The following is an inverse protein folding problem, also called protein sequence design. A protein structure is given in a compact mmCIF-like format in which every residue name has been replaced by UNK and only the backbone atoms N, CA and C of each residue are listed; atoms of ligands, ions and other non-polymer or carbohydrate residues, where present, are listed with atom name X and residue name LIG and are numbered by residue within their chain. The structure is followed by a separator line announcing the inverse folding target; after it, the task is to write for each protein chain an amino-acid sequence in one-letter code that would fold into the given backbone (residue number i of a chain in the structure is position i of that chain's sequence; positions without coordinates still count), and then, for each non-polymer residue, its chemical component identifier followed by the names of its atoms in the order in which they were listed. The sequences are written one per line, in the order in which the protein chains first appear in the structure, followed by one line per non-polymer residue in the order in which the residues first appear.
data_IF_952323234617
#
_entry.id   IF_952323234617
#
_cell.length_a   1.000
_cell.length_b   1.000
_cell.length_c   1.000
_cell.angle_alpha   90.00
_cell.angle_beta   90.00
_cell.angle_gamma   90.00
#
_symmetry.space_group_name_H-M   'P 1'
#
loop_
_entity.id
_entity.type
_entity.pdbx_description
1 polymer ?
#
# COMPACT_ATOMS: atom_id res chain seq x y z
N UNK A 1 -56.32 -51.50 14.21
CA UNK A 1 -54.96 -51.15 14.06
C UNK A 1 -54.60 -50.78 12.92
N UNK A 2 -55.03 -50.51 11.64
CA UNK A 2 -54.51 -49.86 10.68
C UNK A 2 -54.70 -48.47 10.89
N UNK A 3 -55.18 -47.45 11.55
CA UNK A 3 -54.99 -45.98 11.45
C UNK A 3 -53.96 -45.75 12.52
N UNK A 4 -53.22 -46.17 13.42
CA UNK A 4 -52.63 -45.50 14.02
C UNK A 4 -51.03 -45.43 13.59
N UNK A 5 -50.58 -46.32 12.51
CA UNK A 5 -49.82 -45.86 11.70
C UNK A 5 -49.76 -44.65 10.63
N UNK A 6 -50.82 -44.32 10.44
CA UNK A 6 -50.44 -43.34 9.71
C UNK A 6 -50.90 -42.13 10.39
N UNK A 7 -51.00 -41.96 11.14
CA UNK A 7 -51.04 -40.61 12.37
C UNK A 7 -49.14 -40.27 12.72
N UNK A 8 -48.83 -41.51 13.17
CA UNK A 8 -47.57 -41.15 13.45
C UNK A 8 -46.52 -41.23 12.56
N UNK A 9 -46.95 -41.73 11.14
CA UNK A 9 -46.00 -41.23 10.16
C UNK A 9 -45.90 -39.80 9.55
N UNK A 10 -47.56 -38.76 9.66
CA UNK A 10 -47.52 -38.03 9.88
C UNK A 10 -47.24 -36.67 10.63
N UNK A 11 -46.88 -37.72 11.88
CA UNK A 11 -46.30 -36.35 12.79
C UNK A 11 -45.30 -36.55 12.62
N UNK A 12 -44.32 -37.14 12.48
CA UNK A 12 -42.63 -37.64 12.25
C UNK A 12 -42.30 -36.62 10.99
N UNK A 13 -42.92 -36.72 9.91
CA UNK A 13 -42.94 -36.00 9.10
C UNK A 13 -43.08 -34.24 8.65
N UNK A 14 -43.78 -33.94 10.39
CA UNK A 14 -44.44 -32.42 10.14
C UNK A 14 -43.12 -32.23 11.25
N UNK A 15 -42.74 -32.95 12.00
CA UNK A 15 -41.67 -32.38 13.02
C UNK A 15 -40.57 -32.54 12.17
N UNK A 16 -40.02 -33.51 11.19
CA UNK A 16 -38.90 -33.24 10.26
C UNK A 16 -38.42 -31.91 9.17
N UNK A 17 -39.94 -31.42 8.76
CA UNK A 17 -40.68 -30.24 7.81
C UNK A 17 -39.69 -29.14 8.52
N UNK A 18 -40.61 -29.21 9.86
CA UNK A 18 -40.51 -28.26 11.04
C UNK A 18 -38.93 -28.19 11.45
N UNK A 19 -38.16 -28.81 11.68
CA UNK A 19 -36.77 -29.17 11.96
C UNK A 19 -35.76 -28.51 10.91
N UNK A 20 -36.32 -29.19 9.52
CA UNK A 20 -35.73 -28.14 8.31
C UNK A 20 -36.10 -27.19 8.40
N UNK A 21 -36.87 -26.30 8.60
CA UNK A 21 -37.25 -24.75 8.27
C UNK A 21 -36.78 -24.04 9.00
N UNK A 22 -36.87 -24.37 10.52
CA UNK A 22 -35.63 -23.57 11.36
C UNK A 22 -34.19 -23.81 11.46
N UNK A 23 -33.75 -24.86 11.04
CA UNK A 23 -32.10 -24.37 10.03
C UNK A 23 -32.09 -24.22 9.38
N UNK A 24 -33.03 -24.06 8.10
CA UNK A 24 -32.90 -23.29 6.66
C UNK A 24 -33.30 -21.90 7.78
N UNK A 25 -33.92 -21.60 7.95
CA UNK A 25 -34.33 -19.53 8.87
C UNK A 25 -32.72 -19.29 9.83
N UNK A 26 -32.51 -20.21 10.48
CA UNK A 26 -30.83 -19.77 11.48
C UNK A 26 -29.52 -19.64 9.97
N UNK A 27 -29.54 -20.69 9.02
CA UNK A 27 -28.54 -20.25 7.96
C UNK A 27 -28.98 -18.92 7.28
N UNK A 28 -29.89 -19.11 7.04
CA UNK A 28 -30.43 -17.49 6.25
C UNK A 28 -30.11 -16.09 6.94
N UNK A 29 -30.70 -16.98 8.25
CA UNK A 29 -30.18 -15.77 9.41
C UNK A 29 -28.51 -14.94 9.62
N UNK A 30 -27.91 -16.35 9.43
CA UNK A 30 -26.54 -16.26 9.78
C UNK A 30 -26.06 -15.93 8.19
N UNK A 31 -26.33 -15.64 7.16
CA UNK A 31 -25.67 -15.61 6.16
C UNK A 31 -25.97 -14.30 5.87
N UNK A 32 -27.04 -13.64 6.54
CA UNK A 32 -27.71 -11.98 6.43
C UNK A 32 -26.71 -11.35 7.48
N UNK A 33 -26.80 -11.82 8.28
CA UNK A 33 -25.96 -11.77 9.63
C UNK A 33 -24.46 -11.08 9.20
N UNK A 34 -23.83 -12.38 8.37
CA UNK A 34 -22.83 -11.95 7.86
C UNK A 34 -22.26 -11.39 6.50
N UNK A 35 -23.49 -11.03 5.68
CA UNK A 35 -23.13 -10.26 4.57
C UNK A 35 -23.31 -8.69 5.27
N UNK A 36 -24.45 -8.76 6.34
CA UNK A 36 -24.54 -7.32 6.60
C UNK A 36 -23.32 -6.75 7.99
N UNK A 37 -22.72 -7.53 8.53
CA UNK A 37 -20.81 -7.42 9.44
C UNK A 37 -20.26 -7.32 7.94
N UNK A 38 -20.24 -7.68 6.72
CA UNK A 38 -19.32 -7.59 5.65
C UNK A 38 -19.89 -6.20 5.09
N UNK A 39 -21.22 -5.78 4.33
CA UNK A 39 -21.56 -4.63 4.34
C UNK A 39 -21.28 -3.44 4.79
N UNK A 40 -20.93 -3.96 6.72
CA UNK A 40 -20.41 -2.42 7.62
C UNK A 40 -19.16 -2.14 7.50
N UNK A 41 -18.67 -3.51 7.08
CA UNK A 41 -17.14 -3.21 7.32
C UNK A 41 -16.42 -3.49 6.09
N UNK A 42 -16.65 -2.75 4.99
CA UNK A 42 -16.34 -2.66 3.84
C UNK A 42 -17.27 -0.81 3.71
N UNK A 43 -17.58 -0.38 4.41
CA UNK A 43 -18.53 0.99 4.48
C UNK A 43 -18.03 2.11 5.30
N UNK A 44 -16.93 1.70 6.30
CA UNK A 44 -15.55 2.08 7.06
C UNK A 44 -14.53 2.62 6.82
N UNK A 45 -14.29 3.64 5.89
CA UNK A 45 -13.15 4.01 5.48
C UNK A 45 -12.01 4.09 6.02
N UNK A 46 -11.03 4.48 5.52
CA UNK A 46 -9.71 4.20 6.58
C UNK A 46 -9.61 5.70 7.73
N UNK A 47 -9.34 5.28 8.96
CA UNK A 47 -9.64 6.25 9.95
C UNK A 47 -8.54 5.77 11.08
N UNK A 48 -8.01 7.17 11.50
CA UNK A 48 -6.92 6.94 12.91
C UNK A 48 -7.55 6.29 13.76
N UNK A 49 -6.75 5.42 14.50
CA UNK A 49 -7.14 4.78 15.68
C UNK A 49 -6.07 5.18 16.83
N UNK A 50 -6.52 5.89 17.98
CA UNK A 50 -5.46 6.08 19.09
C UNK A 50 -4.43 7.10 18.63
N UNK A 51 -4.91 8.00 17.48
CA UNK A 51 -3.98 8.55 17.40
C UNK A 51 -2.95 8.93 16.50
N UNK A 52 -3.25 7.37 15.75
CA UNK A 52 -2.14 6.72 14.89
C UNK A 52 -2.70 6.08 13.53
N UNK A 53 -1.87 5.58 12.53
CA UNK A 53 -2.52 5.08 11.58
C UNK A 53 -1.25 4.69 10.84
N UNK A 54 -1.84 3.23 11.14
CA UNK A 54 0.16 2.32 10.38
C UNK A 54 -0.59 1.38 9.06
N UNK A 55 0.81 1.70 8.53
CA UNK A 55 0.75 1.17 6.78
C UNK A 55 2.07 0.56 6.88
N UNK A 56 1.43 -0.63 6.31
CA UNK A 56 2.70 -1.51 5.47
C UNK A 56 2.77 -1.54 4.22
N UNK A 57 4.05 -1.80 3.80
CA UNK A 57 4.30 -1.52 2.51
C UNK A 57 4.87 -2.56 1.88
N UNK A 58 4.71 -3.42 1.38
CA UNK A 58 5.13 -4.70 0.32
C UNK A 58 5.47 -3.88 -1.18
N UNK A 59 6.58 -4.54 -1.47
CA UNK A 59 7.19 -4.74 -2.40
C UNK A 59 7.54 -5.70 -3.17
N UNK A 60 7.94 -5.52 -4.98
CA UNK A 60 8.65 -6.67 -5.33
C UNK A 60 8.48 -8.01 -5.00
N UNK A 61 7.43 -8.53 -5.05
CA UNK A 61 6.84 -10.03 -4.69
C UNK A 61 7.61 -10.89 -6.08
N UNK A 62 7.29 -10.26 -7.45
CA UNK A 62 7.94 -11.31 -8.46
C UNK A 62 7.24 -12.79 -8.30
N UNK A 63 5.91 -12.59 -7.82
CA UNK A 63 5.26 -14.03 -7.50
C UNK A 63 4.94 -15.01 -8.62
N UNK A 64 5.93 -16.08 -8.85
CA UNK A 64 5.59 -17.19 -10.08
C UNK A 64 4.85 -18.29 -8.95
N UNK A 65 3.38 -18.28 -9.95
CA UNK A 65 2.78 -19.54 -10.05
C UNK A 65 3.47 -21.27 -10.30
N UNK A 66 3.01 -22.09 -9.24
CA UNK A 66 3.51 -23.10 -8.88
C UNK A 66 5.53 -23.04 -8.78
N UNK A 67 5.68 -22.23 -8.34
CA UNK A 67 7.57 -22.25 -7.94
C UNK A 67 6.97 -21.76 -6.47
N UNK A 68 7.94 -22.82 -5.67
CA UNK A 68 8.20 -23.02 -4.20
C UNK A 68 9.35 -21.51 -3.83
N UNK A 69 9.97 -20.87 -4.65
CA UNK A 69 10.85 -19.81 -4.35
C UNK A 69 9.39 -18.67 -3.97
N UNK A 70 8.60 -18.62 -4.77
CA UNK A 70 7.96 -17.36 -4.18
C UNK A 70 6.42 -17.65 -2.70
N UNK A 71 6.35 -19.08 -2.57
CA UNK A 71 5.91 -18.94 -1.29
C UNK A 71 6.77 -18.22 -0.33
N UNK A 72 7.81 -18.35 -0.17
CA UNK A 72 8.51 -17.36 0.40
C UNK A 72 8.15 -16.08 0.32
N UNK A 73 7.58 -15.33 -0.29
CA UNK A 73 6.91 -13.53 -0.35
C UNK A 73 5.54 -13.66 0.20
N UNK A 74 4.59 -15.11 0.18
CA UNK A 74 3.33 -14.77 0.47
C UNK A 74 3.88 -15.28 1.88
N UNK A 75 4.60 -16.33 2.21
CA UNK A 75 4.67 -15.97 3.91
C UNK A 75 5.44 -14.86 4.47
N UNK A 76 6.54 -13.97 3.41
CA UNK A 76 6.90 -12.89 4.21
C UNK A 76 5.44 -11.69 4.62
N UNK A 77 4.12 -12.13 3.65
CA UNK A 77 3.51 -10.86 3.26
C UNK A 77 2.56 -11.35 4.90
N UNK A 78 2.68 -12.94 5.06
CA UNK A 78 1.67 -13.46 6.06
C UNK A 78 1.89 -12.89 7.54
N UNK A 79 3.44 -13.28 7.84
CA UNK A 79 4.05 -13.34 9.22
C UNK A 79 4.37 -11.44 9.25
N UNK A 80 4.52 -10.84 8.59
CA UNK A 80 4.04 -9.22 9.01
C UNK A 80 2.88 -8.85 8.63
N UNK A 81 1.93 -9.36 8.09
CA UNK A 81 0.36 -8.70 8.65
C UNK A 81 0.03 -9.12 9.69
N UNK A 82 0.36 -10.48 10.13
CA UNK A 82 -0.25 -10.73 11.64
C UNK A 82 0.82 -10.39 12.78
N UNK A 83 1.81 -9.74 12.58
CA UNK A 83 2.66 -8.83 13.18
C UNK A 83 2.47 -7.63 13.65
N UNK A 84 2.00 -7.19 12.23
CA UNK A 84 2.43 -5.64 12.29
C UNK A 84 0.63 -5.49 12.70
N UNK A 85 -0.31 -5.64 12.04
CA UNK A 85 -1.69 -5.50 12.13
C UNK A 85 -1.77 -4.53 11.41
N UNK A 86 -1.46 -3.72 10.34
CA UNK A 86 -1.71 -2.88 9.62
C UNK A 86 -3.05 -2.50 9.55
N UNK A 87 -3.55 -1.17 9.49
CA UNK A 87 -4.75 -0.25 9.14
C UNK A 87 -4.74 -0.16 7.46
N UNK A 88 -4.00 -0.21 6.85
CA UNK A 88 -3.60 -0.19 5.26
C UNK A 88 -2.43 -1.39 5.05
N UNK A 89 -2.73 -1.84 4.13
CA UNK A 89 -1.48 -2.58 3.38
C UNK A 89 -1.65 -1.35 2.22
N UNK A 90 -0.46 -1.48 1.49
CA UNK A 90 0.38 -1.13 0.22
C UNK A 90 1.06 -2.00 -0.74
N UNK A 91 0.80 -2.69 -1.68
CA UNK A 91 1.71 -3.08 -2.31
C UNK A 91 2.43 -2.30 -3.68
N UNK A 92 3.95 -1.74 -3.47
CA UNK A 92 4.24 -1.13 -4.57
C UNK A 92 4.61 -1.46 -5.70
N UNK A 93 4.03 -2.30 -6.16
CA UNK A 93 4.59 -2.82 -7.63
C UNK A 93 5.16 -4.17 -7.96
N UNK A 94 5.74 -4.58 -9.15
CA UNK A 94 6.09 -5.60 -9.46
C UNK A 94 5.79 -6.84 -8.72
N UNK A 95 4.63 -7.62 -8.53
CA UNK A 95 3.75 -8.00 -7.81
C UNK A 95 4.03 -9.84 -7.96
N UNK A 96 3.83 -9.99 -9.40
CA UNK A 96 3.72 -10.64 -10.46
C UNK A 96 4.79 -11.25 -11.43
N UNK A 97 4.99 -12.50 -11.96
CA UNK A 97 6.43 -12.72 -12.88
C UNK A 97 6.17 -14.01 -13.41
N UNK A 98 4.84 -14.23 -13.48
CA UNK A 98 5.07 -15.53 -14.83
C UNK A 98 3.34 -15.30 -15.11
N UNK A 99 3.31 -15.80 -16.50
CA UNK A 99 1.85 -16.24 -17.22
C UNK A 99 1.47 -17.80 -17.34
N UNK A 100 0.20 -17.22 -16.90
CA UNK A 100 -0.96 -15.92 -17.32
C UNK A 100 -0.84 -15.14 -16.11
N UNK A 101 -0.85 -13.74 -16.00
CA UNK A 101 -0.29 -12.84 -15.03
C UNK A 101 -1.67 -12.96 -13.56
N UNK A 102 -3.19 -12.90 -14.59
CA UNK A 102 -4.06 -13.33 -13.55
C UNK A 102 -4.27 -14.16 -13.11
N UNK A 103 -3.55 -15.28 -13.21
CA UNK A 103 -3.40 -16.74 -11.64
C UNK A 103 -2.41 -16.13 -10.65
N UNK A 104 -1.48 -15.91 -11.13
CA UNK A 104 -0.61 -15.34 -10.26
C UNK A 104 -1.09 -14.25 -9.58
N UNK A 105 -1.58 -13.46 -9.70
CA UNK A 105 -2.51 -11.92 -9.16
C UNK A 105 -3.18 -12.46 -8.35
N UNK A 106 -4.14 -13.81 -8.67
CA UNK A 106 -5.17 -14.32 -7.66
C UNK A 106 -4.92 -14.83 -6.17
N UNK A 107 -3.78 -16.01 -6.59
CA UNK A 107 -2.93 -16.19 -5.69
C UNK A 107 -2.31 -15.17 -4.27
N UNK A 108 -1.61 -14.06 -4.98
CA UNK A 108 -1.76 -12.92 -3.92
C UNK A 108 -2.14 -12.19 -3.15
N UNK A 109 -3.59 -11.71 -4.19
CA UNK A 109 -5.16 -11.53 -3.52
C UNK A 109 -5.57 -12.23 -2.76
N UNK A 110 -5.70 -13.45 -2.79
CA UNK A 110 -6.11 -14.53 -1.94
C UNK A 110 -5.23 -14.41 -0.19
N UNK A 111 -4.15 -14.23 -0.48
CA UNK A 111 -3.69 -14.46 0.71
C UNK A 111 -3.78 -12.80 1.46
N UNK A 112 -3.70 -11.50 0.53
CA UNK A 112 -4.41 -10.10 1.09
C UNK A 112 -5.43 -10.39 1.44
N UNK A 113 -6.47 -10.94 0.92
CA UNK A 113 -7.95 -11.28 1.53
C UNK A 113 -7.74 -11.88 2.92
N UNK A 114 -7.34 -12.74 3.10
CA UNK A 114 -7.44 -13.64 4.02
C UNK A 114 -7.14 -13.06 5.07
N UNK A 115 -6.28 -12.04 5.21
CA UNK A 115 -6.27 -10.84 6.56
C UNK A 115 -7.24 -10.20 7.16
N UNK A 116 -8.43 -10.13 6.08
CA UNK A 116 -9.08 -9.35 6.58
C UNK A 116 -8.58 -7.45 6.94
N UNK A 117 -8.16 -7.21 6.31
CA UNK A 117 -6.99 -5.39 6.13
C UNK A 117 -7.37 -4.76 4.93
N UNK A 118 -8.20 -3.67 5.25
CA UNK A 118 -7.60 -3.00 3.75
C UNK A 118 -6.29 -2.85 3.16
N UNK A 119 -6.36 -3.13 1.79
CA UNK A 119 -5.26 -3.05 1.07
C UNK A 119 -5.69 -2.31 -0.18
N UNK A 120 -4.39 -1.72 -1.30
CA UNK A 120 -4.20 -1.31 -1.93
C UNK A 120 -3.06 -1.61 -2.92
N UNK A 121 -3.05 -1.47 -4.30
CA UNK A 121 -1.88 -1.62 -5.10
C UNK A 121 -1.51 -1.13 -6.32
N UNK A 122 -0.12 -0.93 -6.62
CA UNK A 122 -0.19 -0.02 -7.79
C UNK A 122 1.06 -1.26 -8.57
N UNK A 123 1.06 -0.79 -10.08
CA UNK A 123 1.96 -1.59 -10.64
C UNK A 123 2.91 -1.23 -10.93
N UNK A 124 4.11 -2.19 -11.13
CA UNK A 124 5.62 -2.03 -11.46
C UNK A 124 6.12 -2.30 -12.79
N UNK A 125 7.09 -2.20 -13.31
CA UNK A 125 7.13 -2.66 -14.90
C UNK A 125 7.22 -3.86 -15.56
N UNK A 126 7.25 -4.95 -14.27
CA UNK A 126 7.14 -6.34 -14.77
C UNK A 126 5.62 -6.85 -14.46
N UNK A 127 4.62 -6.20 -13.99
CA UNK A 127 3.23 -6.96 -14.37
C UNK A 127 2.30 -6.74 -15.58
N UNK A 128 2.55 -5.60 -16.18
CA UNK A 128 2.51 -5.47 -17.16
C UNK A 128 3.00 -6.71 -18.42
N UNK A 129 4.04 -7.15 -18.37
CA UNK A 129 4.60 -8.15 -19.29
C UNK A 129 4.60 -10.16 -18.93
N UNK A 130 3.06 -9.80 -18.46
CA UNK A 130 2.90 -10.91 -17.63
C UNK A 130 1.59 -11.31 -18.53
N UNK A 131 1.43 -11.26 -19.65
CA UNK A 131 0.53 -11.89 -20.54
C UNK A 131 -1.16 -10.95 -20.56
N UNK A 132 -1.30 -10.41 -19.68
CA UNK A 132 -2.78 -9.78 -19.30
C UNK A 132 -2.48 -8.52 -19.27
N UNK A 133 -3.25 -7.75 -19.99
CA UNK A 133 -3.83 -6.25 -19.50
C UNK A 133 -3.80 -5.43 -18.24
N UNK A 134 -3.10 -4.46 -17.94
CA UNK A 134 -3.06 -4.23 -16.62
C UNK A 134 -4.53 -3.73 -16.21
N UNK A 135 -5.17 -3.09 -17.43
CA UNK A 135 -6.99 -2.54 -17.30
C UNK A 135 -7.35 -4.20 -16.28
N UNK A 136 -7.21 -5.00 -16.99
CA UNK A 136 -7.70 -6.39 -16.44
C UNK A 136 -7.49 -6.52 -15.14
N UNK A 137 -5.90 -6.71 -15.23
CA UNK A 137 -5.73 -6.60 -13.54
C UNK A 137 -5.86 -5.99 -12.67
N UNK A 138 -6.28 -4.39 -12.77
CA UNK A 138 -7.23 -3.81 -11.95
C UNK A 138 -8.23 -4.29 -11.64
N UNK A 139 -8.80 -4.31 -12.57
CA UNK A 139 -10.35 -4.67 -12.38
C UNK A 139 -10.23 -6.11 -11.89
N UNK A 140 -9.82 -7.16 -11.60
CA UNK A 140 -9.55 -8.27 -11.09
C UNK A 140 -9.49 -7.64 -9.36
N UNK A 141 -8.05 -6.42 -9.24
CA UNK A 141 -7.90 -6.25 -7.92
C UNK A 141 -8.96 -5.80 -7.46
N UNK A 142 -9.65 -4.96 -7.39
CA UNK A 142 -10.89 -4.43 -7.09
C UNK A 142 -12.11 -5.40 -7.00
N UNK A 143 -12.29 -6.75 -7.54
CA UNK A 143 -13.23 -7.25 -7.22
C UNK A 143 -13.03 -8.34 -6.22
N UNK A 144 -12.14 -8.41 -5.34
CA UNK A 144 -11.24 -9.41 -4.46
C UNK A 144 -12.00 -8.40 -2.93
N UNK A 145 -12.33 -8.84 -1.74
CA UNK A 145 -12.66 -8.76 -0.60
C UNK A 145 -11.25 -7.53 0.01
N UNK A 146 -11.46 -6.57 0.66
CA UNK A 146 -10.48 -5.35 1.30
C UNK A 146 -9.76 -4.95 0.66
N UNK A 147 -9.96 -5.04 -0.82
CA UNK A 147 -8.92 -4.20 -1.94
C UNK A 147 -9.66 -2.68 -1.75
N UNK A 148 -9.69 -1.74 -1.61
CA UNK A 148 -10.42 -0.54 -1.52
C UNK A 148 -10.17 0.56 -2.48
N UNK A 149 -9.42 0.47 -3.93
CA UNK A 149 -8.81 0.88 -5.33
C UNK A 149 -10.08 1.54 -5.38
N UNK A 150 -10.30 2.45 -5.64
CA UNK A 150 -11.16 3.77 -6.84
C UNK A 150 -11.06 3.03 -7.84
N UNK A 151 -12.45 2.69 -8.89
CA UNK A 151 -12.93 2.70 -10.23
C UNK A 151 -11.58 3.92 -10.68
N UNK A 152 -10.74 3.36 -11.58
CA UNK A 152 -10.07 3.32 -12.36
C UNK A 152 -10.71 4.98 -13.64
N UNK A 153 -11.80 5.11 -13.58
CA UNK A 153 -12.56 5.55 -14.45
C UNK A 153 -12.17 7.45 -14.42
N UNK A 154 -11.50 7.90 -13.43
CA UNK A 154 -11.11 9.54 -12.92
C UNK A 154 -10.40 9.94 -13.62
N UNK A 155 -8.99 8.82 -14.26
CA UNK A 155 -7.69 9.27 -14.42
C UNK A 155 -7.51 7.86 -15.57
N UNK A 156 -7.17 8.84 -17.21
CA UNK A 156 -6.67 7.69 -18.03
C UNK A 156 -5.74 6.84 -17.39
N UNK A 157 -5.47 6.63 -16.14
CA UNK A 157 -4.07 6.06 -15.50
C UNK A 157 -4.72 5.49 -14.66
N UNK A 158 -3.99 4.48 -13.62
CA UNK A 158 -4.41 4.02 -12.60
C UNK A 158 -3.58 4.67 -10.70
N UNK A 159 -4.02 6.30 -11.09
CA UNK A 159 -3.83 6.83 -9.80
C UNK A 159 -4.82 7.15 -9.01
N UNK A 160 -4.20 7.31 -7.97
CA UNK A 160 -6.21 7.28 -7.24
C UNK A 160 -5.31 8.22 -5.65
N UNK A 161 -6.46 8.87 -4.88
CA UNK A 161 -5.59 9.09 -3.65
C UNK A 161 -6.92 8.48 -2.26
N UNK A 162 -6.46 8.29 -1.26
CA UNK A 162 -7.27 7.67 -0.08
C UNK A 162 -7.02 8.84 0.99
N UNK A 163 -8.40 9.11 0.87
CA UNK A 163 -8.26 10.05 2.43
C UNK A 163 -8.51 9.19 3.90
N UNK A 164 -7.85 9.65 4.82
CA UNK A 164 -7.93 9.08 6.12
C UNK A 164 -8.28 9.57 6.94
N UNK A 165 -9.54 9.47 7.78
CA UNK A 165 -10.38 10.00 8.51
C UNK A 165 -9.67 10.00 9.90
N UNK A 166 -9.64 11.41 10.45
CA UNK A 166 -9.66 11.35 12.09
C UNK A 166 -9.95 10.65 12.80
N UNK A 167 -9.26 10.20 14.11
CA UNK A 167 -10.20 9.32 15.32
C UNK A 167 -11.43 9.82 15.61
N UNK A 168 -12.19 10.73 15.48
CA UNK A 168 -13.54 11.50 15.34
C UNK A 168 -14.41 10.17 14.42
N UNK A 169 -13.74 10.60 12.96
CA UNK A 169 -14.01 10.08 11.71
C UNK A 169 -15.01 11.81 11.06
N UNK A 170 -15.31 12.67 11.47
CA UNK A 170 -15.77 13.91 11.21
C UNK A 170 -15.05 14.53 10.24
N UNK A 171 -13.56 14.54 9.60
CA UNK A 171 -12.70 15.30 8.99
C UNK A 171 -11.68 14.65 7.75
N UNK A 172 -11.32 14.37 7.14
CA UNK A 172 -9.90 14.06 6.38
C UNK A 172 -8.79 14.79 7.30
N UNK A 173 -8.17 13.89 8.00
CA UNK A 173 -6.66 14.37 8.36
C UNK A 173 -5.33 13.96 7.83
N UNK A 174 -5.48 12.97 6.87
CA UNK A 174 -4.29 12.84 6.03
C UNK A 174 -4.72 12.18 4.70
N UNK A 175 -3.63 11.75 4.11
CA UNK A 175 -3.80 11.68 2.17
C UNK A 175 -2.92 10.22 2.12
N UNK A 176 -3.56 9.60 1.09
CA UNK A 176 -2.41 8.50 0.65
C UNK A 176 -2.64 8.75 -0.93
N UNK A 177 -1.46 8.95 -1.25
CA UNK A 177 -1.72 9.17 -2.88
C UNK A 177 -1.04 7.72 -3.27
N UNK A 178 -1.38 7.34 -4.16
CA UNK A 178 -1.01 5.93 -5.10
C UNK A 178 -1.07 6.27 -7.08
N UNK A 179 0.41 5.73 -7.25
CA UNK A 179 0.73 6.43 -8.67
C UNK A 179 1.23 5.63 -9.55
N UNK A 180 0.20 4.91 -10.60
CA UNK A 180 1.42 4.29 -11.83
C UNK A 180 2.57 4.83 -12.55
N UNK A 181 3.37 4.40 -12.24
CA UNK A 181 4.28 4.83 -12.60
C UNK A 181 5.68 4.08 -13.82
N UNK A 182 4.41 3.42 -14.57
CA UNK A 182 4.64 3.46 -15.76
C UNK A 182 5.78 1.85 -15.88
N UNK A 183 6.15 2.08 -17.44
CA UNK A 183 6.99 0.35 -17.39
C UNK A 183 8.32 1.50 -18.01
N UNK A 184 8.68 0.95 -19.09
CA UNK A 184 9.59 1.61 -20.25
C UNK A 184 9.23 2.75 -21.31
N UNK A 185 10.04 3.79 -21.31
CA UNK A 185 9.53 5.03 -22.41
C UNK A 185 8.83 4.70 -23.51
N UNK A 186 8.24 4.70 -23.84
CA UNK A 186 7.75 4.71 -25.45
C UNK A 186 8.01 5.82 -26.11
N UNK A 187 8.58 6.50 -25.79
CA UNK A 187 9.36 8.12 -26.51
C UNK A 187 10.32 7.80 -27.22
N UNK A 188 10.12 8.10 -28.91
CA UNK A 188 11.26 8.03 -29.68
C UNK A 188 12.73 8.89 -29.34
N UNK A 189 13.93 7.98 -29.07
CA UNK A 189 15.55 8.75 -28.71
C UNK A 189 15.60 8.73 -27.34
N UNK A 190 14.79 8.24 -25.94
CA UNK A 190 14.44 8.10 -24.59
C UNK A 190 14.31 6.51 -24.20
N UNK A 191 15.52 6.19 -23.97
CA UNK A 191 16.07 4.77 -23.47
C UNK A 191 15.39 4.83 -21.96
N UNK A 192 15.37 3.46 -21.35
CA UNK A 192 15.03 3.65 -19.77
C UNK A 192 13.78 3.79 -19.97
N UNK A 193 12.85 3.79 -18.32
CA UNK A 193 11.92 4.19 -17.79
C UNK A 193 11.21 5.12 -18.30
N UNK A 194 9.97 5.02 -18.19
CA UNK A 194 9.02 6.34 -18.33
C UNK A 194 8.63 7.55 -17.11
N UNK A 195 8.47 8.32 -17.24
CA UNK A 195 8.30 8.98 -15.90
C UNK A 195 7.33 9.19 -15.20
N UNK A 196 6.79 9.77 -14.09
CA UNK A 196 4.89 10.12 -14.24
C UNK A 196 5.09 11.89 -15.28
N UNK A 197 3.81 11.40 -15.60
CA UNK A 197 3.73 12.24 -16.99
C UNK A 197 3.07 13.81 -16.56
N UNK A 198 3.02 14.67 -17.47
CA UNK A 198 2.41 15.93 -16.90
C UNK A 198 0.55 16.00 -16.38
N UNK A 199 -0.04 15.03 -17.47
CA UNK A 199 -1.58 14.63 -16.83
C UNK A 199 -1.73 14.19 -15.36
N UNK A 200 -0.49 13.14 -14.64
CA UNK A 200 -0.73 12.89 -13.74
C UNK A 200 0.02 13.78 -12.47
N UNK A 201 0.68 14.56 -12.96
CA UNK A 201 1.04 15.65 -11.91
C UNK A 201 -0.23 16.78 -12.05
N UNK A 202 -0.93 16.78 -13.19
CA UNK A 202 -1.97 17.83 -13.18
C UNK A 202 -2.95 17.54 -12.38
N UNK A 203 -3.43 16.37 -12.52
CA UNK A 203 -4.47 15.74 -11.41
C UNK A 203 -3.96 15.26 -10.04
N UNK A 204 -2.48 15.05 -9.54
CA UNK A 204 -1.99 15.54 -8.45
C UNK A 204 -2.47 16.84 -7.61
N UNK A 205 -2.34 17.58 -8.71
CA UNK A 205 -2.17 18.96 -8.23
C UNK A 205 -3.64 19.73 -8.04
N UNK A 206 -4.53 19.45 -8.81
CA UNK A 206 -5.89 19.04 -8.87
C UNK A 206 -6.59 18.38 -7.27
N UNK A 207 -6.20 17.28 -6.87
CA UNK A 207 -6.46 16.71 -5.86
C UNK A 207 -6.28 16.76 -4.72
N UNK A 208 -4.50 17.86 -4.39
CA UNK A 208 -4.02 18.70 -3.52
C UNK A 208 -4.76 19.87 -3.26
N UNK A 209 -5.12 20.22 -3.98
CA UNK A 209 -5.84 21.57 -4.24
C UNK A 209 -7.47 21.43 -3.34
N UNK A 210 -7.98 20.61 -3.92
CA UNK A 210 -9.10 20.31 -3.50
C UNK A 210 -9.24 19.65 -2.23
N UNK A 211 -8.58 18.98 -1.27
CA UNK A 211 -8.27 18.50 -0.23
C UNK A 211 -7.63 19.97 0.62
N UNK A 212 -7.47 20.57 -0.01
CA UNK A 212 -6.15 22.11 0.95
C UNK A 212 -7.21 23.03 1.35
N UNK A 213 -8.33 23.16 -0.09
CA UNK A 213 -9.61 23.59 0.23
C UNK A 213 -10.95 22.95 0.87
N UNK A 214 -11.23 22.24 1.70
CA UNK A 214 -11.96 21.21 2.32
C UNK A 214 -10.95 21.24 3.85
N UNK A 215 -9.70 21.78 4.07
CA UNK A 215 -9.22 21.69 5.01
C UNK A 215 -9.13 23.27 5.86
N UNK A 216 -9.43 24.42 5.45
CA UNK A 216 -9.49 25.66 5.62
C UNK A 216 -7.97 26.16 5.00
N UNK A 217 -7.59 25.68 3.88
CA UNK A 217 -6.73 26.42 2.68
C UNK A 217 -5.47 25.96 3.50
N UNK A 218 -5.03 24.68 4.39
CA UNK A 218 -3.93 24.09 4.66
C UNK A 218 -3.38 22.58 4.29
N UNK A 219 -2.70 22.48 3.81
CA UNK A 219 -2.35 21.18 3.33
C UNK A 219 -2.44 20.09 4.17
N UNK A 220 -3.14 18.95 3.97
CA UNK A 220 -3.14 18.01 4.59
C UNK A 220 -1.88 17.57 4.99
N UNK A 221 -1.57 16.47 5.62
CA UNK A 221 -0.47 15.46 6.07
C UNK A 221 -0.57 14.64 4.62
N UNK A 222 0.42 14.14 4.27
CA UNK A 222 0.30 13.40 2.65
C UNK A 222 1.40 12.28 2.80
N UNK A 223 1.56 10.95 1.96
CA UNK A 223 2.15 10.42 1.66
C UNK A 223 2.49 9.78 0.28
N UNK A 224 2.97 9.54 -0.86
CA UNK A 224 2.74 8.90 -1.89
C UNK A 224 3.47 7.38 -1.81
N UNK A 225 2.95 7.02 -2.69
CA UNK A 225 3.10 5.18 -3.16
C UNK A 225 3.40 5.30 -4.86
N UNK A 226 4.28 4.77 -5.29
CA UNK A 226 4.31 4.24 -6.80
C UNK A 226 5.63 3.25 -6.86
N UNK A 227 6.27 2.54 -7.84
CA UNK A 227 7.11 1.75 -7.69
C UNK A 227 8.46 2.38 -8.29
N UNK A 228 8.44 3.02 -9.20
CA UNK A 228 9.63 3.45 -10.08
C UNK A 228 10.26 4.74 -9.56
N UNK A 229 11.01 4.74 -8.66
CA UNK A 229 11.86 5.86 -7.69
C UNK A 229 11.86 6.39 -8.87
N UNK A 230 12.03 8.84 -8.03
CA UNK A 230 12.13 9.96 -8.95
C UNK A 230 13.41 9.98 -9.04
N UNK A 231 14.02 10.49 -9.89
CA UNK A 231 15.47 11.11 -10.19
C UNK A 231 15.88 11.76 -9.07
N UNK A 232 15.24 12.55 -8.18
CA UNK A 232 15.27 13.02 -6.92
C UNK A 232 15.86 12.03 -5.74
N UNK A 233 15.68 10.64 -5.88
CA UNK A 233 16.55 9.73 -5.24
C UNK A 233 17.72 9.77 -5.41
N UNK A 234 18.39 9.74 -5.94
CA UNK A 234 19.75 9.80 -6.47
C UNK A 234 20.79 11.09 -6.20
N UNK A 235 19.83 11.90 -6.41
CA UNK A 235 19.85 13.24 -5.99
C UNK A 235 20.61 13.54 -4.40
N UNK A 236 19.25 13.00 -3.90
CA UNK A 236 19.61 13.03 -2.17
C UNK A 236 20.52 12.28 -1.88
N UNK A 237 21.01 11.50 -2.17
CA UNK A 237 21.83 10.32 -1.93
C UNK A 237 23.00 10.80 -2.22
N UNK A 238 23.49 11.56 -3.22
CA UNK A 238 24.51 11.97 -3.68
C UNK A 238 25.04 13.50 -3.28
N UNK A 239 24.09 14.10 -2.37
CA UNK A 239 24.36 14.98 -1.53
C UNK A 239 24.99 14.88 0.13
N UNK A 240 25.87 15.40 0.30
CA UNK A 240 26.80 14.52 1.44
C UNK A 240 26.14 15.95 2.17
N UNK A 241 25.00 16.73 2.38
CA UNK A 241 24.46 17.16 3.66
C UNK A 241 23.17 16.46 3.93
N UNK A 242 22.73 15.09 3.16
CA UNK A 242 21.59 14.58 3.38
C UNK A 242 22.13 13.16 4.47
N UNK A 243 21.05 13.05 5.60
CA UNK A 243 21.39 12.16 6.25
C UNK A 243 21.13 10.97 5.57
N UNK A 244 21.17 9.66 5.26
CA UNK A 244 20.39 8.29 5.21
C UNK A 244 20.89 7.18 6.46
N UNK A 245 19.33 6.75 5.79
CA UNK A 245 18.97 5.63 7.34
C UNK A 245 19.02 4.30 6.40
N UNK A 246 19.47 3.28 6.78
CA UNK A 246 19.05 1.80 5.90
C UNK A 246 19.88 1.75 5.11
N UNK A 247 19.77 0.72 4.31
CA UNK A 247 20.91 0.10 3.23
C UNK A 247 20.50 0.59 1.82
N UNK A 248 22.10 0.69 0.89
CA UNK A 248 22.19 1.26 -0.40
C UNK A 248 23.22 0.19 -0.81
N UNK A 249 22.48 -0.34 -1.39
CA UNK A 249 23.62 -1.46 -2.14
C UNK A 249 23.33 -0.93 -3.51
N UNK A 250 22.63 -0.25 -4.47
CA UNK A 250 22.93 -0.34 -5.49
C UNK A 250 22.34 1.02 -5.65
N UNK A 251 22.37 2.24 -7.28
CA UNK A 251 22.11 3.43 -7.33
C UNK A 251 20.55 2.95 -7.83
N UNK A 252 20.18 4.05 -7.57
CA UNK A 252 18.26 4.25 -7.70
C UNK A 252 17.98 3.89 -9.33
N UNK A 253 17.25 3.31 -9.93
CA UNK A 253 16.95 3.01 -11.35
C UNK A 253 16.11 4.28 -11.64
N UNK A 254 16.03 5.14 -11.50
CA UNK A 254 15.04 5.70 -12.57
C UNK A 254 14.75 6.53 -13.52
N UNK A 255 13.70 6.87 -14.49
CA UNK A 255 13.47 7.94 -15.29
C UNK A 255 14.89 8.38 -15.73
N UNK A 256 14.79 8.50 -16.92
CA UNK A 256 16.24 9.74 -17.62
C UNK A 256 15.94 10.89 -17.42
N UNK A 257 14.68 10.95 -17.62
CA UNK A 257 14.12 12.48 -17.93
C UNK A 257 13.22 12.51 -16.51
N UNK A 258 13.18 13.86 -15.96
CA UNK A 258 12.57 14.32 -14.78
C UNK A 258 11.41 15.07 -15.19
N UNK A 259 10.32 14.71 -15.14
CA UNK A 259 8.59 15.59 -15.07
C UNK A 259 8.87 17.04 -14.36
N UNK A 260 8.99 16.92 -13.14
CA UNK A 260 8.68 17.42 -11.81
C UNK A 260 7.86 17.29 -11.15
N UNK A 261 7.91 15.89 -11.07
CA UNK A 261 6.74 15.52 -9.94
C UNK A 261 7.33 15.66 -8.45
N UNK A 262 8.25 15.97 -7.82
CA UNK A 262 8.96 16.20 -6.55
C UNK A 262 8.74 17.58 -6.35
N UNK A 263 9.16 18.53 -7.22
CA UNK A 263 8.90 20.11 -7.49
C UNK A 263 7.60 19.80 -7.26
N UNK A 264 6.09 19.36 -7.94
CA UNK A 264 5.00 19.79 -7.53
C UNK A 264 4.60 18.95 -6.42
N UNK A 265 4.98 18.00 -5.48
CA UNK A 265 4.80 17.87 -4.79
C UNK A 265 5.11 19.08 -3.43
N UNK A 266 6.23 19.47 -3.75
CA UNK A 266 6.85 20.58 -2.68
C UNK A 266 6.45 21.43 -2.31
N UNK A 267 6.02 21.87 -4.11
CA UNK A 267 5.23 23.64 -4.25
C UNK A 267 3.78 23.21 -3.25
N UNK A 268 2.91 22.36 -3.78
CA UNK A 268 1.59 21.93 -2.93
C UNK A 268 1.90 21.78 -1.66
N UNK A 269 2.77 21.22 -0.97
CA UNK A 269 2.96 21.03 0.21
C UNK A 269 2.68 19.95 1.35
N UNK A 270 1.57 18.91 0.63
CA UNK A 270 1.14 18.46 1.51
C UNK A 270 1.85 17.32 1.55
N UNK A 271 2.78 16.51 0.64
CA UNK A 271 3.58 14.82 0.81
C UNK A 271 4.73 15.63 1.97
N UNK A 272 4.52 14.36 2.81
CA UNK A 272 5.79 14.42 3.23
C UNK A 272 6.92 13.28 3.02
N UNK A 273 6.31 11.95 2.86
CA UNK A 273 7.16 11.22 2.02
C UNK A 273 6.76 10.52 0.86
N UNK A 274 7.47 10.17 0.23
CA UNK A 274 7.44 9.26 -1.09
C UNK A 274 8.29 7.73 -0.97
N UNK A 275 7.56 6.87 -1.24
CA UNK A 275 7.93 5.22 -0.83
C UNK A 275 7.71 4.71 -2.52
N UNK A 276 9.18 3.95 -2.54
CA UNK A 276 9.00 3.38 -4.12
C UNK A 276 9.30 1.56 -3.26
N UNK A 277 9.23 1.05 -4.81
CA UNK A 277 9.71 -0.25 -4.33
C UNK A 277 11.31 -0.11 -5.83
N UNK A 278 11.02 -1.50 -6.91
CA UNK A 278 12.22 -1.32 -8.04
C UNK A 278 13.14 -1.85 -7.77
N UNK A 279 14.28 -1.12 -6.84
CA UNK A 279 15.31 -1.69 -6.44
C UNK A 279 15.72 -2.48 -5.23
N UNK A 280 16.20 -3.66 -5.53
CA UNK A 280 15.84 -4.63 -4.66
C UNK A 280 16.80 -4.72 -3.46
N UNK A 281 18.15 -4.28 -4.00
CA UNK A 281 18.81 -4.46 -2.68
C UNK A 281 19.07 -2.69 -1.80
N UNK A 282 17.88 -2.35 -1.83
CA UNK A 282 17.82 -0.71 -1.13
C UNK A 282 17.44 -0.65 -0.04
N UNK A 283 17.18 -0.49 1.00
CA UNK A 283 15.41 0.15 1.92
C UNK A 283 15.97 0.88 2.52
N UNK A 284 16.77 2.04 1.82
CA UNK A 284 16.78 3.58 2.76
C UNK A 284 16.10 4.21 2.83
N UNK A 285 16.15 5.42 3.63
CA UNK A 285 15.33 6.57 3.60
C UNK A 285 16.39 8.15 3.48
N UNK A 286 15.82 8.50 2.73
CA UNK A 286 16.43 10.05 3.11
C UNK A 286 15.44 11.85 3.14
N UNK A 287 16.16 12.67 3.81
CA UNK A 287 15.12 13.69 3.60
C UNK A 287 15.94 14.51 2.55
N UNK A 288 15.32 14.68 1.34
CA UNK A 288 15.14 16.07 0.15
C UNK A 288 14.63 16.85 0.46
N UNK A 289 14.88 18.09 0.17
CA UNK A 289 13.97 19.43 0.55
C UNK A 289 13.01 19.18 1.50
N UNK A 290 12.70 18.68 2.63
CA UNK A 290 11.61 18.44 3.61
C UNK A 290 11.02 17.02 2.88
N UNK A 291 11.26 16.68 2.23
CA UNK A 291 10.22 15.55 1.89
C UNK A 291 11.46 14.09 2.28
N UNK A 292 10.27 12.86 2.82
CA UNK A 292 11.03 11.89 2.31
C UNK A 292 11.33 11.13 1.50
N UNK A 293 12.38 10.18 0.81
CA UNK A 293 12.43 9.45 -0.01
C UNK A 293 12.69 7.92 0.47
N UNK A 294 11.98 7.40 0.62
CA UNK A 294 12.33 5.79 0.92
C UNK A 294 11.87 4.83 0.23
N UNK A 295 12.92 3.83 -0.02
CA UNK A 295 12.52 2.49 -0.65
C UNK A 295 12.05 1.88 0.16
N UNK A 296 11.12 0.84 0.02
CA UNK A 296 10.64 -0.38 0.40
C UNK A 296 11.57 -1.32 0.58
N UNK A 297 11.58 -2.09 1.29
CA UNK A 297 12.64 -3.72 1.88
C UNK A 297 11.60 -4.94 0.57
N UNK A 298 12.60 -5.42 0.03
CA UNK A 298 12.09 -6.74 -0.83
C UNK A 298 11.29 -7.57 -0.55
N UNK A 299 10.12 -7.87 -1.10
CA UNK A 299 9.02 -8.68 -0.03
C UNK A 299 9.02 -10.12 -0.58
N UNK A 300 9.73 -9.97 -1.77
CA UNK A 300 10.00 -11.51 -2.95
C UNK A 300 10.08 -12.47 -2.37
N UNK A 301 10.47 -13.60 -2.98
CA UNK A 301 11.23 -14.84 -2.77
C UNK A 301 12.18 -15.30 -3.39
N UNK A 302 12.24 -15.99 -3.71
CA UNK A 302 14.08 -16.22 -5.12
C UNK A 302 13.82 -16.23 -6.16
N UNK A 303 13.43 -15.49 -6.58
CA UNK A 303 12.81 -15.80 -8.26
C UNK A 303 13.55 -14.93 -8.98
N UNK A 304 13.93 -13.41 -7.99
CA UNK A 304 14.71 -12.13 -8.77
C UNK A 304 16.07 -12.51 -7.71
N UNK A 305 16.91 -11.36 -8.38
CA UNK A 305 17.90 -10.81 -7.61
C UNK A 305 17.60 -10.32 -6.31
N UNK A 306 17.86 -10.67 -5.16
CA UNK A 306 18.10 -10.09 -3.24
C UNK A 306 19.42 -10.59 -2.76
N UNK A 307 19.70 -9.56 -2.33
CA UNK A 307 21.11 -10.25 -1.01
C UNK A 307 20.74 -9.38 0.17
N UNK A 308 19.24 -8.82 0.42
CA UNK A 308 18.85 -8.35 1.62
C UNK A 308 17.68 -9.60 2.35
N UNK A 309 17.86 -9.65 3.27
CA UNK A 309 16.60 -10.88 3.80
C UNK A 309 15.29 -9.89 3.43
N UNK A 310 14.30 -10.37 2.56
CA UNK A 310 13.13 -10.10 2.31
C UNK A 310 12.30 -9.70 3.84
N UNK A 311 11.28 -8.64 3.59
CA UNK A 311 10.45 -7.91 4.23
C UNK A 311 9.80 -6.82 4.24
N UNK A 312 8.91 -5.79 4.66
CA UNK A 312 8.20 -4.80 4.50
C UNK A 312 8.67 -3.44 5.85
N UNK A 313 8.56 -2.70 4.37
CA UNK A 313 8.71 -1.13 5.51
C UNK A 313 7.21 -0.48 5.99
N UNK A 314 6.91 -0.24 7.43
CA UNK A 314 6.17 0.32 8.14
C UNK A 314 6.21 1.23 8.42
N UNK A 315 5.01 2.24 8.25
CA UNK A 315 5.11 3.89 8.91
C UNK A 315 3.81 4.03 9.37
N UNK A 316 3.97 4.55 10.80
CA UNK A 316 2.96 5.15 11.99
C UNK A 316 2.66 6.23 11.01
N UNK A 317 1.61 7.09 10.76
CA UNK A 317 0.86 8.48 10.72
C UNK A 317 0.57 8.73 11.86
N UNK A 318 0.97 10.20 12.41
CA UNK A 318 0.71 10.53 13.62
C UNK A 318 -0.57 11.53 13.55
N UNK A 319 -1.70 11.54 14.05
CA UNK A 319 -2.96 12.41 13.99
C UNK A 319 -2.87 13.85 14.45
N UNK A 320 -2.93 14.68 13.30
CA UNK A 320 -2.89 16.27 14.23
C UNK A 320 -1.14 16.42 13.51
N UNK A 321 -0.33 16.05 13.27
CA UNK A 321 0.96 16.12 13.43
C UNK A 321 1.38 15.91 11.82
N UNK A 322 2.38 16.68 11.23
CA UNK A 322 3.23 16.61 9.96
C UNK A 322 4.27 15.81 10.49
N UNK A 323 3.86 14.55 11.09
CA UNK A 323 4.87 13.73 11.23
C UNK A 323 4.84 12.20 11.51
N UNK A 324 5.55 11.09 11.38
CA UNK A 324 5.77 9.83 11.46
C UNK A 324 6.99 8.82 11.75
N UNK A 325 6.64 7.50 12.26
CA UNK A 325 7.50 6.58 12.70
C UNK A 325 7.43 5.92 11.29
N UNK A 326 9.15 5.37 11.22
CA UNK A 326 9.05 4.17 9.47
C UNK A 326 10.67 3.34 10.16
N UNK A 327 10.35 2.19 10.15
CA UNK A 327 11.14 1.07 9.71
C UNK A 327 10.79 -0.43 8.46
N UNK A 328 12.39 -1.04 9.21
CA UNK A 328 11.89 -2.29 8.48
C UNK A 328 11.40 -3.26 9.21
N UNK A 329 10.55 -4.00 8.97
CA UNK A 329 10.48 -5.60 9.69
C UNK A 329 10.62 -6.50 8.25
N UNK A 330 11.54 -7.15 8.93
CA UNK A 330 12.40 -8.19 8.37
C UNK A 330 11.14 -9.57 8.11
N UNK A 331 11.53 -10.34 7.45
CA UNK A 331 11.12 -11.97 8.06
C UNK A 331 11.52 -12.20 9.12
N UNK A 332 10.73 -13.35 9.90
CA UNK A 332 11.99 -13.45 11.41
C UNK A 332 11.72 -12.60 12.60
N UNK A 333 11.06 -11.31 12.29
CA UNK A 333 10.23 -10.14 13.11
C UNK A 333 11.43 -9.17 13.50
N UNK A 334 12.77 -9.36 13.06
CA UNK A 334 13.78 -8.20 13.60
C UNK A 334 12.45 -6.93 12.87
N UNK A 335 13.50 -5.80 13.66
CA UNK A 335 13.24 -4.28 13.52
C UNK A 335 14.26 -4.03 13.30
N UNK A 336 14.49 -3.29 12.03
CA UNK A 336 15.80 -2.09 11.25
C UNK A 336 15.46 -0.64 11.23
N UNK A 337 16.09 -0.51 11.52
CA UNK A 337 16.31 1.25 10.54
C UNK A 337 15.02 1.78 11.07
N UNK A 338 14.65 2.34 12.53
CA UNK A 338 13.44 3.38 13.07
C UNK A 338 14.13 4.39 13.26
N UNK A 339 13.29 5.20 12.58
CA UNK A 339 13.21 6.34 12.09
C UNK A 339 12.27 7.59 12.54
N UNK A 340 12.03 8.66 13.01
CA UNK A 340 10.79 9.74 12.60
C UNK A 340 11.58 10.88 11.90
N UNK A 341 10.27 11.05 10.91
CA UNK A 341 10.56 12.19 10.42
C UNK A 341 9.41 13.26 10.95
N UNK A 342 10.31 14.72 10.92
CA UNK A 342 11.95 14.86 9.51
C UNK A 342 12.52 14.80 11.08
N UNK A 343 12.34 14.59 12.48
CA UNK A 343 13.38 14.73 13.34
C UNK A 343 14.94 13.70 13.56
N UNK A 344 14.79 12.62 12.66
CA UNK A 344 15.71 11.64 13.11
C UNK A 344 16.82 12.26 11.81
N UNK A 345 16.27 12.98 10.82
CA UNK A 345 16.86 13.63 9.65
C UNK A 345 17.50 14.85 9.68
N UNK A 346 17.68 15.60 10.82
CA UNK A 346 18.20 16.70 11.27
C UNK A 346 19.57 16.80 11.73
N UNK A 347 20.67 16.88 10.80
CA UNK A 347 21.98 17.38 11.37
C UNK A 347 22.07 18.19 13.12
N UNK A 348 22.73 17.47 14.05
CA UNK A 348 22.70 18.17 15.23
C UNK A 348 23.83 19.51 14.89
N UNK A 349 23.36 20.68 14.70
CA UNK A 349 24.44 22.21 14.66
C UNK A 349 23.94 22.39 16.05
N UNK A 350 25.07 22.08 17.25
CA UNK A 350 25.13 22.33 18.12
C UNK A 350 25.57 24.22 17.91
N UNK A 351 25.72 24.41 17.26
CA UNK A 351 26.37 25.88 16.78
C UNK A 351 25.02 26.73 16.58
N UNK A 352 23.96 26.32 16.15
CA UNK A 352 22.93 27.25 15.69
C UNK A 352 21.95 26.77 17.22
N UNK A 353 22.41 26.04 17.96
CA UNK A 353 20.80 25.73 19.24
C UNK A 353 21.17 26.86 19.86
N UNK A 354 20.42 27.79 20.09
CA UNK A 354 20.28 28.80 20.70
C UNK A 354 19.30 28.20 22.17
N UNK A 355 19.92 28.11 23.26
CA UNK A 355 19.28 28.61 24.61
C UNK A 355 19.52 26.85 25.11
N UNK A 356 19.76 25.56 24.82
CA UNK A 356 19.82 24.71 25.40
C UNK A 356 21.33 24.20 25.66
N UNK A 357 22.31 24.97 26.01
CA UNK A 357 23.69 25.05 26.30
C UNK A 357 24.13 26.08 27.27
N UNK A 358 23.04 26.16 28.10
CA UNK A 358 23.83 27.16 29.09
C UNK A 358 24.11 25.98 29.76
N UNK A 359 25.68 26.56 30.65
CA UNK A 359 26.04 25.98 31.54
C UNK A 359 25.26 25.08 32.54
#
# INVERSE_FOLDING_TARGET
MRNAHYFLSYFVHLQLVFDVNQDMEKRFSAVVITAMLCLTMVGQGLKFHNGTFKIVQFTDLHYKTNTPASDAALACMDEIINQEMPDLIVVTGDIIYSKPGNEALQEVLDCLSAHKRPFVMTFGNHDGEQGVPLTALYDQMRKVPYNIQPDRNVTKTMDYVLPIKSSSGTRTAALVYCFDSHNRSGMPGVNGYQWLTFDQIGWYRRQSATYRSQNSGRPLPALAFFHIPLPEFNMAVDNPQCILYGTRMERAYTPNLNSGMFTAMKECGDVMGIFCGHDHDNDYSVIYYDVLLAHGRFSGGNTEYNHLRNGARVIILKEGKRSFDTYIRERGGRLLNYTTYPNSYVKDNWKTRKGELAP
#
